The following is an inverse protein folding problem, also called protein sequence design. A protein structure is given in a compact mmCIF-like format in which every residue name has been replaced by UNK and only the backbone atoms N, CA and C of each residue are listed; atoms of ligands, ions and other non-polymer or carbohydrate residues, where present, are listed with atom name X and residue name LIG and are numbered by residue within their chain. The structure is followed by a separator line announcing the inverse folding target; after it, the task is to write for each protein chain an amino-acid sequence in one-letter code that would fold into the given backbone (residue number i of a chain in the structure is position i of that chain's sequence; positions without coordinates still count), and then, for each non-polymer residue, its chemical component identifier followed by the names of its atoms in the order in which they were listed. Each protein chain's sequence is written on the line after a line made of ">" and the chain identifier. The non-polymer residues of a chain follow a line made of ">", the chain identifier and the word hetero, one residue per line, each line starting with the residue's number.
data_IF_156824859141
#
_entry.id   IF_156824859141
#
_cell.length_a   1.000
_cell.length_b   1.000
_cell.length_c   1.000
_cell.angle_alpha   90.00
_cell.angle_beta   90.00
_cell.angle_gamma   90.00
#
_symmetry.space_group_name_H-M   'P 1'
#
loop_
_entity.id
_entity.type
_entity.pdbx_description
1 polymer ?
#
# COMPACT_ATOMS: atom_id res chain seq x y z
N UNK A 1 23.64 -7.67 -6.97
CA UNK A 1 22.18 -7.70 -6.90
C UNK A 1 22.16 -7.06 -5.01
N UNK A 2 21.54 -5.98 -5.03
CA UNK A 2 21.46 -5.54 -3.62
C UNK A 2 20.11 -6.68 -2.94
N UNK A 3 19.90 -7.10 -2.11
CA UNK A 3 18.99 -7.77 -1.75
C UNK A 3 17.40 -6.72 -1.32
N UNK A 4 16.56 -7.46 -1.72
CA UNK A 4 15.03 -6.14 -0.72
C UNK A 4 15.22 -6.50 0.38
N UNK A 5 15.04 -5.38 1.01
CA UNK A 5 14.77 -5.62 2.54
C UNK A 5 13.64 -5.80 2.39
N UNK A 6 12.75 -7.03 3.39
CA UNK A 6 11.48 -7.23 3.57
C UNK A 6 11.31 -7.72 5.14
N UNK A 7 10.42 -6.64 5.32
CA UNK A 7 9.80 -6.79 7.00
C UNK A 7 8.98 -8.09 7.44
N UNK A 8 8.63 -8.67 8.49
CA UNK A 8 7.63 -9.62 8.59
C UNK A 8 6.04 -8.95 8.77
N UNK A 9 6.56 -7.38 9.51
CA UNK A 9 5.40 -7.20 9.95
C UNK A 9 4.22 -6.68 8.98
N UNK A 10 5.17 -6.36 7.30
CA UNK A 10 4.36 -6.08 6.53
C UNK A 10 3.90 -7.11 5.24
N UNK A 11 4.00 -8.17 5.89
CA UNK A 11 3.50 -9.49 5.47
C UNK A 11 1.93 -10.12 5.72
N UNK A 12 1.17 -9.91 4.39
CA UNK A 12 -0.20 -10.55 4.99
C UNK A 12 -0.57 -11.73 4.25
N UNK A 13 -0.91 -12.69 4.46
CA UNK A 13 -1.15 -13.85 4.27
C UNK A 13 -2.09 -14.33 4.29
N UNK A 14 -3.25 -14.63 3.58
CA UNK A 14 -4.68 -14.95 3.75
C UNK A 14 -4.64 -16.80 4.08
N UNK A 15 -5.42 -17.28 4.56
CA UNK A 15 -5.62 -18.71 4.52
C UNK A 15 -6.19 -19.06 3.21
N UNK A 16 -5.08 -20.22 2.59
CA UNK A 16 -4.94 -20.74 1.54
C UNK A 16 -4.68 -20.41 0.34
N UNK A 17 -3.63 -18.82 0.57
CA UNK A 17 -3.75 -17.93 -0.36
C UNK A 17 -1.96 -17.63 -0.01
N UNK A 18 -1.43 -17.00 -1.75
CA UNK A 18 -0.17 -16.53 -1.37
C UNK A 18 0.50 -15.41 -0.46
N UNK A 19 1.20 -15.19 -0.20
CA UNK A 19 1.67 -13.96 0.66
C UNK A 19 2.01 -12.69 -0.06
N UNK A 20 1.28 -11.51 0.60
CA UNK A 20 1.25 -10.55 -0.17
C UNK A 20 1.75 -9.28 0.87
N UNK A 21 2.50 -8.85 0.22
CA UNK A 21 3.61 -7.50 1.02
C UNK A 21 2.84 -6.21 0.92
N UNK A 22 2.55 -5.42 2.37
CA UNK A 22 2.04 -4.02 1.91
C UNK A 22 3.37 -2.75 1.59
N UNK A 23 2.74 -2.04 0.79
CA UNK A 23 3.28 -1.40 0.43
C UNK A 23 2.61 -0.02 0.06
N UNK A 24 3.54 1.24 -0.28
CA UNK A 24 3.06 2.21 -1.17
C UNK A 24 2.66 2.39 -2.67
N UNK A 25 1.71 2.12 -2.76
CA UNK A 25 1.31 1.97 -4.18
C UNK A 25 0.44 3.40 -4.52
N UNK A 26 1.03 4.29 -5.72
CA UNK A 26 0.59 5.24 -6.61
C UNK A 26 -0.58 4.39 -7.73
N UNK A 27 -2.20 4.93 -7.35
CA UNK A 27 -3.20 4.17 -8.14
C UNK A 27 -3.45 5.20 -9.46
N UNK A 28 -4.42 5.05 -10.35
CA UNK A 28 -5.24 5.70 -11.43
C UNK A 28 -6.71 4.98 -11.02
N UNK A 29 -7.64 5.69 -11.17
CA UNK A 29 -9.29 5.41 -11.53
C UNK A 29 -9.30 4.62 -12.90
N UNK A 30 -10.06 3.38 -13.22
CA UNK A 30 -9.72 3.06 -14.55
C UNK A 30 -11.19 4.25 -15.32
N UNK A 31 -12.12 4.69 -14.48
CA UNK A 31 -12.90 5.25 -15.57
C UNK A 31 -12.81 7.14 -15.17
N UNK A 32 -12.68 7.75 -13.80
CA UNK A 32 -12.55 9.52 -14.07
C UNK A 32 -11.19 9.53 -13.90
N UNK A 33 -10.07 8.65 -13.98
CA UNK A 33 -8.81 9.02 -14.17
C UNK A 33 -7.91 9.76 -13.01
N UNK A 34 -9.00 10.02 -12.33
CA UNK A 34 -7.97 10.35 -10.98
C UNK A 34 -7.34 9.40 -10.27
N UNK A 35 -6.16 10.06 -9.91
CA UNK A 35 -5.21 9.67 -8.67
C UNK A 35 -5.06 9.53 -7.59
N UNK A 36 -4.30 8.53 -6.94
CA UNK A 36 -4.85 8.87 -5.65
C UNK A 36 -2.76 7.76 -5.01
N UNK A 37 -2.48 8.34 -3.91
CA UNK A 37 -1.35 7.46 -3.34
C UNK A 37 -1.95 6.64 -2.22
N UNK A 38 -1.57 5.74 -1.60
CA UNK A 38 -1.89 4.36 -0.40
C UNK A 38 -0.97 3.94 -0.14
N UNK A 39 -0.71 3.81 1.08
CA UNK A 39 0.03 2.82 2.30
C UNK A 39 -0.36 2.17 2.28
N UNK A 40 -1.63 1.42 1.96
CA UNK A 40 -2.54 0.21 2.06
C UNK A 40 -2.71 -0.28 0.50
N UNK A 41 -1.54 -0.48 0.33
CA UNK A 41 -1.26 -1.01 -1.24
C UNK A 41 -0.80 -2.70 -1.16
N UNK A 42 -1.54 -3.80 -1.49
CA UNK A 42 -1.00 -5.20 -1.27
C UNK A 42 -0.25 -5.73 -2.45
N UNK A 43 0.61 -6.23 -2.62
CA UNK A 43 1.03 -6.41 -3.81
C UNK A 43 1.64 -8.03 -3.54
N UNK A 44 1.72 -9.02 -4.39
CA UNK A 44 1.93 -10.67 -4.14
C UNK A 44 3.56 -10.36 -3.99
N UNK A 45 4.11 -11.02 -2.62
CA UNK A 45 4.98 -10.83 -1.91
C UNK A 45 6.50 -11.81 -2.87
N UNK A 46 6.14 -12.48 -4.02
CA UNK A 46 6.86 -12.77 -4.88
C UNK A 46 7.38 -11.61 -6.17
N UNK A 47 6.03 -11.38 -6.30
CA UNK A 47 6.02 -9.87 -7.62
C UNK A 47 6.90 -8.52 -7.19
N UNK A 48 6.75 -8.89 -5.33
CA UNK A 48 7.42 -7.49 -5.12
C UNK A 48 8.92 -8.01 -5.19
N UNK A 49 9.07 -9.17 -4.84
CA UNK A 49 10.80 -10.10 -4.70
C UNK A 49 11.61 -9.59 -5.78
N UNK A 50 11.40 -10.15 -7.06
CA UNK A 50 11.43 -9.88 -8.10
C UNK A 50 11.40 -8.60 -9.39
N UNK A 51 11.19 -7.80 -8.13
CA UNK A 51 10.84 -6.48 -8.93
C UNK A 51 9.81 -6.01 -9.83
N UNK A 52 8.74 -6.82 -9.92
CA UNK A 52 8.26 -6.72 -11.34
C UNK A 52 7.21 -5.88 -11.38
N UNK A 53 7.13 -4.93 -12.58
CA UNK A 53 6.69 -3.25 -12.28
C UNK A 53 5.24 -3.49 -12.46
N UNK A 54 4.61 -2.25 -11.87
CA UNK A 54 3.14 -2.11 -11.78
C UNK A 54 2.15 -2.58 -13.33
N UNK A 55 2.94 -2.38 -14.13
CA UNK A 55 1.98 -2.40 -15.53
C UNK A 55 2.23 -4.13 -15.98
N UNK A 56 3.17 -4.80 -15.30
CA UNK A 56 2.95 -6.27 -15.86
C UNK A 56 2.18 -7.12 -14.61
N UNK A 57 1.87 -6.68 -13.47
CA UNK A 57 1.02 -7.28 -12.34
C UNK A 57 -0.62 -7.44 -12.77
N UNK A 58 -1.13 -8.82 -12.41
CA UNK A 58 -2.47 -9.03 -12.70
C UNK A 58 -3.30 -8.49 -11.77
N UNK A 59 -4.30 -8.24 -12.57
CA UNK A 59 -5.33 -7.59 -11.76
C UNK A 59 -6.37 -8.45 -10.48
N UNK A 60 -6.26 -8.63 -9.71
CA UNK A 60 -7.06 -9.65 -8.56
C UNK A 60 -6.10 -10.81 -8.22
N UNK A 61 -5.30 -10.69 -8.71
CA UNK A 61 -3.89 -11.90 -8.31
C UNK A 61 -3.01 -11.39 -7.82
N UNK A 62 -2.35 -10.46 -7.95
CA UNK A 62 -1.31 -9.89 -7.78
C UNK A 62 -1.37 -9.30 -7.16
N UNK A 63 -2.37 -8.28 -6.89
CA UNK A 63 -2.67 -7.55 -5.67
C UNK A 63 -4.07 -7.08 -5.37
N UNK A 64 -4.64 -6.50 -4.30
CA UNK A 64 -5.70 -6.08 -4.26
C UNK A 64 -6.36 -4.71 -4.76
N UNK A 65 -7.39 -5.02 -5.36
CA UNK A 65 -8.35 -3.45 -5.88
C UNK A 65 -8.59 -2.85 -4.57
N UNK A 66 -8.37 -1.18 -4.88
CA UNK A 66 -8.65 -0.39 -4.24
C UNK A 66 -9.89 0.37 -5.25
N UNK A 67 -11.18 0.67 -4.77
CA UNK A 67 -12.66 1.47 -5.04
C UNK A 67 -12.22 3.02 -5.35
N UNK A 68 -12.51 3.76 -5.94
CA UNK A 68 -12.27 4.85 -6.34
C UNK A 68 -13.40 5.91 -5.38
N UNK A 69 -12.99 6.61 -4.75
CA UNK A 69 -13.55 7.35 -3.85
C UNK A 69 -14.82 8.36 -4.07
N UNK A 70 -14.17 8.86 -5.53
CA UNK A 70 -14.94 10.00 -6.02
C UNK A 70 -15.63 9.94 -7.17
N UNK A 71 -15.43 8.21 -7.98
CA UNK A 71 -16.73 8.01 -9.01
C UNK A 71 -18.06 7.56 -7.84
N UNK A 72 -19.36 7.76 -8.50
CA UNK A 72 -20.84 7.39 -7.47
C UNK A 72 -20.38 6.13 -7.21
N UNK A 73 -21.34 5.88 -6.04
CA UNK A 73 -20.97 4.79 -5.28
C UNK A 73 -20.10 3.66 -5.38
N UNK A 74 -18.45 4.17 -5.63
CA UNK A 74 -17.58 3.51 -6.05
C UNK A 74 -17.50 2.55 -7.17
N UNK A 75 -18.42 2.68 -8.13
CA UNK A 75 -18.68 1.88 -8.94
C UNK A 75 -17.05 1.32 -10.19
N UNK A 76 -16.66 1.80 -9.86
CA UNK A 76 -14.89 2.03 -11.15
C UNK A 76 -13.72 1.49 -9.32
N UNK A 77 -13.14 0.66 -9.80
CA UNK A 77 -11.70 0.10 -8.76
C UNK A 77 -10.61 0.83 -9.85
N UNK A 78 -9.16 1.25 -8.77
CA UNK A 78 -8.36 1.61 -9.38
C UNK A 78 -7.77 0.76 -9.87
N UNK A 79 -6.50 1.07 -10.72
CA UNK A 79 -5.37 -0.39 -10.99
C UNK A 79 -3.70 0.67 -10.43
N UNK A 80 -3.45 -0.03 -10.14
CA UNK A 80 -2.26 0.32 -9.92
C UNK A 80 -1.12 0.59 -10.93
N UNK A 81 -0.63 1.61 -10.57
CA UNK A 81 0.21 2.01 -11.96
C UNK A 81 2.08 2.46 -11.31
N UNK A 82 2.08 2.25 -10.37
CA UNK A 82 3.60 2.35 -9.27
C UNK A 82 3.06 1.75 -7.83
N UNK A 83 4.33 1.42 -7.89
CA UNK A 83 4.41 0.85 -6.43
C UNK A 83 6.05 0.89 -5.57
N UNK A 84 6.09 1.13 -4.08
CA UNK A 84 7.44 1.14 -3.56
C UNK A 84 7.72 1.09 -2.19
N UNK A 85 8.45 0.63 -1.88
CA UNK A 85 8.78 -0.02 -0.43
C UNK A 85 8.25 1.05 0.69
N UNK A 86 7.53 0.35 1.43
CA UNK A 86 7.02 0.89 3.30
C UNK A 86 7.92 1.31 3.59
N UNK A 87 8.53 2.93 3.46
CA UNK A 87 9.38 3.18 4.94
C UNK A 87 8.85 3.60 5.84
N UNK A 88 9.14 2.86 6.98
CA UNK A 88 8.72 2.98 7.88
C UNK A 88 9.14 4.70 8.71
N UNK A 89 8.92 5.24 9.13
CA UNK A 89 8.66 6.80 10.18
C UNK A 89 10.50 6.23 10.87
N UNK A 90 11.52 6.94 10.36
CA UNK A 90 12.63 7.04 11.06
C UNK A 90 12.33 7.45 12.49
N UNK A 91 12.48 6.77 13.63
CA UNK A 91 12.39 7.02 14.68
C UNK A 91 12.97 7.91 15.82
N UNK A 92 13.32 8.78 14.78
CA UNK A 92 14.05 9.98 15.23
C UNK A 92 13.31 11.17 15.96
N UNK A 93 12.58 10.66 16.77
CA UNK A 93 12.06 11.90 18.01
C UNK A 93 11.90 11.20 18.87
N UNK A 94 12.70 11.80 19.96
CA UNK A 94 13.28 11.77 21.30
C UNK A 94 12.24 12.51 22.17
N UNK A 95 11.04 12.22 21.56
CA UNK A 95 9.75 12.98 22.70
C UNK A 95 8.65 11.42 22.74
N UNK A 96 8.65 11.60 24.39
CA UNK A 96 8.28 10.15 24.87
C UNK A 96 6.43 10.91 24.38
N UNK A 97 6.37 10.32 23.38
CA UNK A 97 4.96 10.36 22.37
C UNK A 97 4.73 9.10 22.41
N UNK A 98 3.56 8.37 23.34
CA UNK A 98 3.28 6.68 22.90
C UNK A 98 3.76 6.25 21.54
N UNK A 99 4.76 5.44 21.60
CA UNK A 99 5.18 4.55 20.18
C UNK A 99 3.77 4.50 19.19
N UNK A 100 3.11 5.24 18.33
CA UNK A 100 1.98 5.35 17.35
C UNK A 100 2.45 3.76 16.89
N UNK A 101 2.37 2.61 17.45
CA UNK A 101 2.58 1.26 16.76
C UNK A 101 1.65 0.90 15.44
N UNK A 102 0.67 1.66 15.17
CA UNK A 102 -0.18 2.32 13.91
C UNK A 102 0.00 3.06 13.46
N UNK A 103 1.22 4.07 12.64
CA UNK A 103 2.13 4.21 12.23
C UNK A 103 2.97 3.56 11.63
N UNK A 104 3.32 2.70 10.86
CA UNK A 104 4.47 2.47 10.50
C UNK A 104 4.87 2.70 8.89
N UNK A 105 4.81 4.29 8.81
CA UNK A 105 4.88 4.55 7.05
C UNK A 105 4.44 6.08 7.29
N UNK A 106 5.34 7.02 6.89
CA UNK A 106 5.31 8.33 6.05
C UNK A 106 3.74 8.81 6.05
N UNK A 107 3.19 9.88 6.54
CA UNK A 107 1.95 10.08 6.60
C UNK A 107 1.87 10.41 5.80
N UNK A 108 2.82 11.69 4.75
CA UNK A 108 2.63 12.58 3.63
C UNK A 108 3.12 11.97 2.29
N UNK A 109 3.49 10.37 2.62
CA UNK A 109 2.93 9.49 1.34
C UNK A 109 1.45 9.19 1.67
N UNK A 110 0.61 9.06 2.02
CA UNK A 110 -0.51 7.96 2.15
C UNK A 110 -1.34 9.23 1.81
N UNK A 111 -2.96 9.37 0.96
CA UNK A 111 -3.81 10.12 0.43
C UNK A 111 -4.59 10.01 1.96
N UNK A 112 -5.11 9.16 2.61
CA UNK A 112 -5.57 8.99 3.92
C UNK A 112 -4.65 9.86 5.14
N UNK A 113 -3.98 9.87 5.22
CA UNK A 113 -3.37 10.25 6.30
C UNK A 113 -3.27 11.78 5.48
N UNK A 114 -2.75 12.60 4.81
CA UNK A 114 -2.77 13.79 4.16
C UNK A 114 -4.53 14.05 4.71
N UNK A 115 -5.80 13.19 4.63
CA UNK A 115 -7.17 14.12 4.75
C UNK A 115 -7.12 13.80 6.17
N UNK A 116 -5.86 13.85 7.67
CA UNK A 116 -6.54 13.82 8.85
C UNK A 116 -6.88 12.38 9.41
N UNK A 117 -7.10 11.45 8.52
CA UNK A 117 -7.61 9.93 8.76
C UNK A 117 -6.36 9.05 9.50
N UNK A 118 -6.92 8.46 10.16
CA UNK A 118 -5.80 7.77 11.02
C UNK A 118 -5.98 5.93 9.82
N UNK A 119 -4.72 5.57 9.69
CA UNK A 119 -4.27 4.26 9.05
C UNK A 119 -4.44 3.24 10.15
N UNK A 120 -5.19 2.74 10.83
CA UNK A 120 -5.86 1.61 11.32
C UNK A 120 -5.53 0.52 10.66
N UNK A 121 -5.13 -0.50 11.02
CA UNK A 121 -4.90 -2.17 10.54
C UNK A 121 -6.54 -2.44 10.67
N UNK A 122 -7.56 -2.40 9.96
CA UNK A 122 -8.80 -2.82 9.75
C UNK A 122 -8.38 -4.51 8.85
N UNK A 123 -8.70 -5.00 9.69
CA UNK A 123 -8.95 -6.43 9.12
C UNK A 123 -9.98 -6.27 9.24
#
# INVERSE_FOLDING_TARGET
>A
MSEIAVFKNLIFTPPGKHSYYRLYGLWACGKCKKTWSSAHTYVSLEKYKNQVPAAELKKDWDYFTQKCKKCPKGDSVGHITEYKHLREKESDSEEEVEPDTKRPHISSLCEKCKQGFRCVDRF
#
